data_IF_748000773324
#
_entry.id   IF_748000773324
#
_cell.length_a   1.000
_cell.length_b   1.000
_cell.length_c   1.000
_cell.angle_alpha   90.00
_cell.angle_beta   90.00
_cell.angle_gamma   90.00
#
_symmetry.space_group_name_H-M   'P 1'
#
loop_
_entity.id
_entity.type
_entity.pdbx_description
1 polymer ?
#
# COMPACT_ATOMS: atom_id res chain seq x y z
N UNK A 1 14.33 17.66 -11.03
CA UNK A 1 14.18 16.41 -12.04
C UNK A 1 12.65 16.13 -12.64
N UNK A 2 12.84 15.87 -13.90
CA UNK A 2 11.78 15.66 -14.60
C UNK A 2 10.97 14.23 -13.75
N UNK A 3 9.49 14.44 -13.86
CA UNK A 3 8.72 13.16 -13.49
C UNK A 3 8.70 12.59 -14.66
N UNK A 4 9.18 11.14 -14.36
CA UNK A 4 8.71 9.93 -15.43
C UNK A 4 7.19 9.20 -15.02
N UNK A 5 6.77 9.84 -16.27
CA UNK A 5 5.39 9.30 -16.12
C UNK A 5 5.22 8.63 -17.16
N UNK A 6 5.88 7.93 -17.83
CA UNK A 6 6.20 6.83 -19.43
C UNK A 6 5.62 5.73 -19.19
N UNK A 7 5.98 5.16 -17.73
CA UNK A 7 5.65 4.03 -17.19
C UNK A 7 4.65 4.43 -15.93
N UNK A 8 4.15 2.61 -16.06
CA UNK A 8 2.95 2.40 -15.11
C UNK A 8 3.33 1.36 -14.44
N UNK A 9 3.43 1.36 -12.69
CA UNK A 9 2.82 1.86 -11.94
C UNK A 9 3.87 3.75 -11.89
N UNK A 10 3.20 5.14 -11.75
CA UNK A 10 3.79 5.68 -11.86
C UNK A 10 4.68 6.04 -10.52
N UNK A 11 5.94 6.79 -9.79
CA UNK A 11 6.86 6.18 -9.20
C UNK A 11 6.12 6.33 -7.48
N UNK A 12 6.13 5.74 -6.64
CA UNK A 12 5.09 5.85 -5.51
C UNK A 12 5.17 6.88 -4.51
N UNK A 13 6.39 8.02 -4.66
CA UNK A 13 5.97 8.89 -4.46
C UNK A 13 5.52 9.92 -4.82
N UNK A 14 5.13 10.38 -6.00
CA UNK A 14 4.17 11.06 -6.94
C UNK A 14 3.03 10.42 -6.43
N UNK A 15 2.16 11.69 -5.66
CA UNK A 15 0.79 11.40 -4.54
C UNK A 15 0.05 12.49 -4.21
N UNK A 16 -1.10 12.57 -3.95
CA UNK A 16 -2.22 13.79 -3.49
C UNK A 16 -1.40 14.90 -2.97
N UNK A 17 -1.18 15.85 -3.24
CA UNK A 17 -0.40 17.22 -2.92
C UNK A 17 -1.28 17.86 -2.33
N UNK A 18 -2.06 17.55 -1.12
CA UNK A 18 -2.93 18.35 -0.23
C UNK A 18 -2.24 18.38 0.68
N UNK A 19 -1.02 18.10 0.92
CA UNK A 19 -0.56 19.35 2.19
C UNK A 19 0.08 18.88 3.75
N UNK A 20 0.00 17.50 4.24
CA UNK A 20 0.63 17.07 4.95
C UNK A 20 1.51 16.00 5.06
N UNK A 21 1.16 15.15 4.09
CA UNK A 21 1.78 13.76 4.19
C UNK A 21 2.89 13.91 2.63
N UNK A 22 3.96 13.25 2.98
CA UNK A 22 4.80 13.34 2.48
C UNK A 22 5.51 11.94 1.79
N UNK A 23 4.68 10.99 1.60
CA UNK A 23 4.79 9.76 1.92
C UNK A 23 4.81 8.88 0.75
N UNK A 24 4.65 7.82 0.50
CA UNK A 24 4.54 6.61 -0.74
C UNK A 24 2.65 6.69 -0.75
N UNK A 25 2.67 5.91 -2.49
CA UNK A 25 1.14 5.61 -2.67
C UNK A 25 1.51 4.11 -3.27
N UNK A 26 0.68 2.94 -2.73
CA UNK A 26 0.41 2.27 -3.69
C UNK A 26 -0.46 2.48 -4.66
N UNK A 27 -0.12 1.60 -6.15
CA UNK A 27 -0.67 1.59 -7.41
C UNK A 27 -0.91 0.66 -7.70
N UNK A 28 -1.15 -0.47 -6.93
CA UNK A 28 -1.34 -1.83 -7.21
C UNK A 28 -2.80 -1.80 -7.39
N UNK A 29 -3.04 -2.62 -8.44
CA UNK A 29 -4.90 -2.11 -9.05
C UNK A 29 -5.40 -2.83 -7.99
N UNK A 30 -5.45 -3.41 -7.14
CA UNK A 30 -6.76 -3.98 -6.07
C UNK A 30 -7.06 -2.74 -4.99
N UNK A 31 -5.64 -1.55 -5.41
CA UNK A 31 -6.36 -0.26 -4.67
C UNK A 31 -6.66 1.05 -5.60
N UNK A 32 -7.00 0.52 -6.64
CA UNK A 32 -7.02 1.39 -8.15
C UNK A 32 -8.39 1.59 -8.37
N UNK A 33 -9.53 2.65 -8.71
CA UNK A 33 -11.01 2.33 -9.51
C UNK A 33 -10.75 2.09 -10.88
N UNK A 34 -10.63 0.87 -11.14
CA UNK A 34 -10.84 0.25 -12.79
C UNK A 34 -12.05 0.15 -13.64
N UNK A 35 -12.81 1.01 -13.39
CA UNK A 35 -14.14 1.75 -14.04
C UNK A 35 -14.35 2.14 -15.27
N UNK A 36 -13.30 3.02 -15.57
CA UNK A 36 -12.88 3.82 -16.41
C UNK A 36 -11.41 3.66 -16.70
N UNK A 37 -11.36 4.16 -18.39
CA UNK A 37 -9.64 4.36 -18.47
C UNK A 37 -8.89 5.65 -18.11
N UNK A 38 -7.74 5.63 -17.90
CA UNK A 38 -7.19 6.99 -17.72
C UNK A 38 -6.47 7.63 -19.37
N UNK A 39 -6.05 8.44 -19.80
CA UNK A 39 -5.38 9.15 -20.75
C UNK A 39 -4.16 8.75 -20.94
N UNK A 40 -3.49 9.12 -19.42
CA UNK A 40 -2.18 8.56 -19.29
C UNK A 40 -2.00 8.35 -17.96
N UNK A 41 -0.49 8.06 -17.47
CA UNK A 41 0.23 7.72 -16.53
C UNK A 41 0.12 8.68 -15.46
N UNK A 42 -0.30 9.95 -15.74
CA UNK A 42 -0.32 11.27 -15.08
C UNK A 42 -1.66 11.46 -14.28
N UNK A 43 -2.45 10.39 -15.11
CA UNK A 43 -3.99 10.65 -14.17
C UNK A 43 -4.32 9.65 -13.26
N UNK A 44 -3.48 9.03 -13.03
CA UNK A 44 -3.42 7.77 -12.03
C UNK A 44 -2.52 8.35 -10.41
N UNK A 45 -1.77 9.68 -11.30
CA UNK A 45 -1.14 10.04 -9.71
C UNK A 45 -1.89 10.84 -8.87
N UNK A 46 -1.84 9.92 -7.52
CA UNK A 46 -2.94 10.28 -6.07
C UNK A 46 -3.64 9.35 -6.42
N UNK A 47 -4.25 8.66 -6.99
CA UNK A 47 -5.51 7.40 -7.16
C UNK A 47 -5.48 6.42 -6.36
N UNK A 48 -3.57 6.27 -5.90
CA UNK A 48 -3.49 5.14 -5.27
C UNK A 48 -3.60 4.66 -3.74
N UNK A 49 -3.44 3.78 -3.08
CA UNK A 49 -3.49 3.49 -1.78
C UNK A 49 -2.43 4.20 -1.01
N UNK A 50 -2.77 5.59 -0.25
CA UNK A 50 -1.81 6.22 0.54
C UNK A 50 -0.95 4.89 1.96
N UNK A 51 0.38 4.75 1.69
CA UNK A 51 1.13 3.83 2.62
C UNK A 51 1.64 4.37 3.94
N UNK A 52 1.33 4.58 5.01
CA UNK A 52 1.25 5.03 6.42
C UNK A 52 2.44 4.81 7.05
N UNK A 53 3.14 5.19 8.17
CA UNK A 53 4.20 4.80 8.87
C UNK A 53 3.23 3.44 9.43
N UNK A 54 4.48 2.54 9.50
CA UNK A 54 3.83 1.00 10.56
C UNK A 54 3.56 0.16 9.02
N UNK A 55 2.92 0.90 7.80
CA UNK A 55 2.43 -0.12 6.70
C UNK A 55 3.83 -1.62 6.23
N UNK A 56 3.07 -2.63 5.98
CA UNK A 56 4.47 -3.31 5.49
C UNK A 56 3.91 -3.20 4.20
N UNK A 57 5.12 -3.25 3.59
CA UNK A 57 5.66 -2.61 2.07
C UNK A 57 6.39 -3.51 1.56
N UNK A 58 6.47 -3.98 0.37
CA UNK A 58 7.25 -4.35 -0.36
C UNK A 58 7.99 -3.45 -1.88
N UNK A 59 9.52 -3.31 -1.68
CA UNK A 59 9.97 -2.24 -2.74
C UNK A 59 10.72 -3.37 -3.17
N UNK A 60 9.85 -3.43 -4.86
CA UNK A 60 10.43 -3.89 -6.08
C UNK A 60 11.17 -2.68 -6.57
N UNK A 61 12.40 -3.56 -6.99
CA UNK A 61 13.48 -3.11 -7.89
C UNK A 61 13.58 -3.31 -8.83
N UNK A 62 13.83 -3.00 -10.16
CA UNK A 62 13.69 -3.41 -11.36
C UNK A 62 15.47 -3.81 -12.12
N UNK A 63 15.20 -4.27 -13.65
CA UNK A 63 16.85 -4.30 -14.06
C UNK A 63 16.94 -3.38 -13.95
N UNK A 64 16.36 -2.06 -14.73
CA UNK A 64 17.37 -0.49 -14.71
C UNK A 64 17.38 0.06 -13.62
N UNK A 65 17.19 -0.36 -12.72
CA UNK A 65 18.03 0.07 -11.06
C UNK A 65 16.84 1.23 -10.90
N UNK A 66 15.74 1.01 -11.36
CA UNK A 66 14.65 1.91 -10.80
C UNK A 66 13.93 1.27 -9.48
N UNK A 67 12.86 1.80 -8.65
CA UNK A 67 12.02 0.73 -7.64
C UNK A 67 11.13 1.44 -7.58
N UNK A 68 10.05 0.92 -7.32
CA UNK A 68 8.64 1.85 -6.52
C UNK A 68 8.23 1.05 -5.51
N UNK A 69 7.37 1.52 -4.66
CA UNK A 69 7.04 0.77 -3.01
C UNK A 69 5.62 0.64 -3.28
N UNK A 70 5.35 -0.51 -2.85
CA UNK A 70 3.96 -1.18 -2.86
C UNK A 70 3.82 -1.60 -1.57
N UNK A 71 2.58 -1.76 -1.10
CA UNK A 71 1.63 -2.81 -0.38
C UNK A 71 2.23 -4.40 -0.44
N UNK A 72 2.82 -4.60 0.50
CA UNK A 72 3.71 -5.81 0.39
C UNK A 72 2.76 -7.15 -0.32
N UNK A 73 1.79 -7.53 -0.42
CA UNK A 73 0.77 -8.26 -1.05
C UNK A 73 0.97 -7.77 -2.43
N UNK A 74 0.82 -6.37 -2.24
CA UNK A 74 0.55 -5.79 -4.28
C UNK A 74 1.97 -6.32 -4.70
N UNK A 75 2.73 -5.81 -4.06
CA UNK A 75 4.30 -5.87 -4.82
C UNK A 75 4.75 -7.57 -5.52
N UNK A 76 4.04 -8.19 -4.42
CA UNK A 76 4.64 -9.62 -4.37
C UNK A 76 3.53 -10.67 -5.83
N UNK A 77 2.26 -10.30 -5.82
CA UNK A 77 1.48 -9.97 -6.70
C UNK A 77 1.43 -9.68 -7.85
N UNK A 78 2.23 -8.27 -8.12
CA UNK A 78 2.96 -8.01 -8.84
C UNK A 78 3.83 -8.50 -10.01
N UNK A 79 4.64 -9.09 -9.46
CA UNK A 79 5.75 -9.68 -9.72
C UNK A 79 5.10 -11.17 -10.19
N UNK A 80 4.71 -11.87 -9.47
CA UNK A 80 4.18 -13.29 -10.14
C UNK A 80 3.55 -13.04 -10.67
N UNK A 81 2.56 -12.04 -10.92
CA UNK A 81 1.52 -12.20 -12.10
C UNK A 81 1.85 -12.05 -13.36
N UNK A 82 2.75 -11.56 -13.52
CA UNK A 82 4.20 -11.78 -14.98
C UNK A 82 5.36 -13.02 -15.23
N UNK A 83 4.86 -13.86 -14.09
CA UNK A 83 5.63 -15.57 -14.36
C UNK A 83 5.11 -15.84 -15.87
N UNK A 84 5.97 -16.82 -16.20
CA UNK A 84 5.42 -17.40 -17.24
C UNK A 84 5.04 -16.78 -18.82
N UNK A 85 5.44 -17.30 -19.77
CA UNK A 85 4.88 -16.80 -21.18
C UNK A 85 3.72 -16.76 -21.40
N UNK A 86 2.49 -17.07 -20.59
CA UNK A 86 1.04 -17.45 -21.34
C UNK A 86 0.34 -16.07 -20.60
N UNK A 87 0.20 -15.85 -21.57
CA UNK A 87 -0.81 -14.27 -21.87
C UNK A 87 -2.02 -15.27 -20.95
N UNK A 88 -2.47 -14.23 -19.76
CA UNK A 88 -3.90 -14.66 -19.08
C UNK A 88 -4.98 -14.48 -19.92
N UNK A 89 -6.65 -14.81 -19.24
CA UNK A 89 -7.38 -14.89 -19.52
C UNK A 89 -8.13 -13.92 -19.84
N UNK A 90 -8.88 -12.77 -20.02
CA UNK A 90 -9.90 -11.84 -19.88
C UNK A 90 -10.60 -11.81 -18.36
N UNK A 91 -11.25 -12.98 -18.00
CA UNK A 91 -11.75 -13.04 -16.88
C UNK A 91 -10.70 -13.82 -15.67
N UNK A 92 -9.46 -14.27 -15.73
CA UNK A 92 -8.49 -14.59 -15.00
C UNK A 92 -8.06 -13.54 -14.10
N UNK A 93 -8.15 -13.87 -12.56
CA UNK A 93 -7.54 -12.99 -11.96
C UNK A 93 -5.55 -12.97 -12.11
N UNK A 94 -4.95 -11.72 -11.82
CA UNK A 94 -4.45 -11.10 -12.20
C UNK A 94 -3.71 -10.84 -10.38
N UNK A 95 -4.30 -10.31 -9.24
CA UNK A 95 -4.26 -9.41 -8.57
C UNK A 95 -5.04 -9.21 -7.38
N UNK A 96 -5.11 -10.29 -6.86
CA UNK A 96 -6.64 -10.37 -6.02
C UNK A 96 -7.21 -11.05 -6.82
N UNK A 97 -8.84 -10.08 -6.45
CA UNK A 97 -9.97 -10.12 -7.00
C UNK A 97 -10.10 -9.56 -8.59
N UNK A 98 -8.43 -8.73 -8.96
CA UNK A 98 -8.55 -7.64 -10.19
C UNK A 98 -8.52 -8.49 -10.81
N UNK A 99 -9.29 -8.57 -12.48
CA UNK A 99 -9.12 -9.58 -13.66
C UNK A 99 -8.04 -8.69 -14.48
N UNK A 100 -7.74 -9.51 -15.72
CA UNK A 100 -7.15 -8.67 -16.36
C UNK A 100 -8.03 -8.06 -17.61
N UNK A 101 -9.13 -8.14 -17.70
CA UNK A 101 -10.18 -7.13 -18.37
C UNK A 101 -10.64 -6.18 -17.58
N UNK A 102 -10.65 -5.86 -16.32
CA UNK A 102 -10.85 -4.79 -15.23
C UNK A 102 -9.31 -4.16 -15.45
N UNK A 103 -8.25 -4.52 -15.43
CA UNK A 103 -6.86 -3.62 -16.17
C UNK A 103 -7.10 -2.98 -17.22
N UNK A 104 -7.06 -4.12 -18.53
CA UNK A 104 -7.27 -3.27 -19.68
C UNK A 104 -8.58 -2.03 -19.72
N UNK A 105 -9.85 -2.09 -18.94
CA UNK A 105 -10.77 -1.40 -19.58
C UNK A 105 -10.36 -0.23 -18.66
N UNK A 106 -9.27 -0.26 -17.87
CA UNK A 106 -8.28 1.13 -17.22
C UNK A 106 -7.48 1.40 -17.69
N UNK A 107 -7.27 0.54 -18.79
CA UNK A 107 -5.84 1.08 -19.51
C UNK A 107 -4.34 1.00 -18.75
N UNK A 108 -4.34 0.01 -17.79
CA UNK A 108 -3.10 -0.08 -17.05
C UNK A 108 -2.65 -1.67 -16.86
N UNK A 109 -3.25 -2.06 -18.16
CA UNK A 109 -2.64 -3.88 -17.91
C UNK A 109 -1.10 -4.16 -18.47
N UNK A 110 -1.05 -3.51 -20.13
CA UNK A 110 -0.15 -3.73 -20.93
C UNK A 110 1.59 -3.10 -20.00
N UNK A 111 1.15 -2.11 -19.56
CA UNK A 111 2.32 -0.98 -19.13
C UNK A 111 2.37 -1.54 -17.63
N UNK A 112 1.26 -2.58 -16.88
CA UNK A 112 1.44 -2.98 -15.88
C UNK A 112 2.84 -4.27 -16.01
N UNK A 113 1.85 -5.23 -16.77
CA UNK A 113 2.61 -6.15 -17.11
C UNK A 113 3.96 -6.17 -17.48
N UNK A 114 4.35 -5.05 -18.47
CA UNK A 114 5.90 -5.09 -19.14
C UNK A 114 6.56 -4.43 -17.83
N UNK A 115 6.24 -3.50 -17.05
CA UNK A 115 6.79 -3.21 -16.21
C UNK A 115 7.55 -3.79 -15.14
N UNK A 116 6.45 -5.01 -14.37
CA UNK A 116 6.56 -6.12 -13.40
C UNK A 116 7.51 -6.70 -13.95
N UNK A 117 7.61 -7.44 -15.29
CA UNK A 117 8.22 -8.16 -16.06
C UNK A 117 9.94 -7.97 -15.92
N UNK A 118 10.03 -6.64 -15.58
CA UNK A 118 11.72 -6.35 -15.28
C UNK A 118 11.86 -6.66 -13.96
N UNK A 119 11.09 -6.83 -12.96
CA UNK A 119 11.50 -6.81 -11.50
C UNK A 119 12.43 -7.92 -11.21
N UNK A 120 13.31 -7.18 -10.99
CA UNK A 120 14.90 -7.81 -10.37
C UNK A 120 14.86 -8.35 -9.23
N UNK A 121 14.67 -7.93 -7.79
CA UNK A 121 14.61 -7.98 -6.22
C UNK A 121 13.57 -7.04 -5.64
N UNK A 122 12.46 -8.11 -4.70
CA UNK A 122 11.64 -7.67 -3.73
C UNK A 122 12.73 -7.43 -2.46
N UNK A 123 12.38 -6.34 -1.75
CA UNK A 123 12.45 -5.67 -0.59
C UNK A 123 11.56 -5.73 0.01
N UNK A 124 10.92 -6.61 1.54
CA UNK A 124 10.16 -6.47 2.27
C UNK A 124 10.74 -5.97 3.46
N UNK A 125 9.55 -4.72 3.75
CA UNK A 125 10.24 -3.68 4.78
C UNK A 125 8.88 -3.03 5.39
N UNK A 126 9.15 -2.14 6.12
CA UNK A 126 7.94 -0.90 6.81
C UNK A 126 8.11 0.61 6.22
N UNK A 127 7.03 0.79 5.98
CA UNK A 127 7.51 2.61 6.38
C UNK A 127 7.81 2.97 7.63
N UNK A 128 8.78 3.94 7.63
CA UNK A 128 8.86 4.95 9.07
C UNK A 128 8.25 5.94 9.37
N UNK A 129 8.68 6.54 10.55
CA UNK A 129 7.91 7.82 10.57
C UNK A 129 8.24 9.07 9.54
N UNK A 130 8.81 8.82 8.90
CA UNK A 130 9.09 10.21 7.85
C UNK A 130 8.82 9.71 6.23
N UNK A 131 8.06 8.45 6.19
CA UNK A 131 7.67 8.08 5.01
C UNK A 131 8.61 7.37 4.51
N UNK A 132 9.87 7.09 4.72
CA UNK A 132 10.91 6.05 4.02
C UNK A 132 10.61 4.56 4.20
N UNK A 133 11.13 3.80 3.55
CA UNK A 133 11.54 2.32 3.65
C UNK A 133 12.38 1.71 4.54
N UNK A 134 11.85 1.29 5.27
CA UNK A 134 13.50 0.13 6.05
C UNK A 134 13.07 -1.06 6.07
N UNK A 135 14.06 -1.48 5.54
CA UNK A 135 14.08 -3.42 5.98
C UNK A 135 13.34 -3.82 6.99
N UNK A 136 12.84 -4.88 7.04
CA UNK A 136 12.46 -5.31 8.52
C UNK A 136 13.34 -6.04 9.40
N UNK A 137 14.64 -6.68 8.41
CA UNK A 137 15.65 -7.58 9.06
C UNK A 137 17.18 -7.14 9.20
N UNK A 138 17.70 -7.27 10.27
CA UNK A 138 18.92 -6.71 10.62
C UNK A 138 20.09 -7.08 9.47
N UNK A 139 20.62 -7.44 8.08
CA UNK A 139 20.98 -7.37 7.17
C UNK A 139 20.80 -6.90 6.11
N UNK A 140 19.29 -6.81 5.99
CA UNK A 140 18.71 -5.99 4.54
C UNK A 140 18.65 -7.14 3.35
N UNK A 141 17.90 -8.59 3.39
CA UNK A 141 18.22 -8.91 2.57
C UNK A 141 17.25 -8.99 1.55
N UNK A 142 17.84 -8.99 0.21
CA UNK A 142 16.98 -8.85 -0.92
C UNK A 142 16.43 -10.48 -1.32
N UNK A 143 15.26 -10.44 -1.87
CA UNK A 143 14.52 -11.00 -2.54
C UNK A 143 14.83 -11.58 -4.00
N UNK A 144 15.65 -12.41 -4.51
CA UNK A 144 16.30 -11.99 -6.06
C UNK A 144 14.87 -12.81 -6.64
N UNK A 145 14.63 -12.05 -8.10
CA UNK A 145 13.50 -12.91 -8.83
C UNK A 145 14.10 -13.45 -10.04
N UNK A 146 14.54 -14.86 -9.81
CA UNK A 146 15.01 -15.27 -10.52
C UNK A 146 14.21 -16.11 -11.73
N UNK A 147 13.92 -15.40 -12.65
CA UNK A 147 12.55 -16.38 -13.87
C UNK A 147 13.01 -17.62 -14.53
N UNK A 148 14.72 -17.84 -14.73
CA UNK A 148 14.87 -19.39 -14.68
C UNK A 148 14.41 -20.31 -13.94
N UNK A 149 14.46 -19.89 -12.29
CA UNK A 149 14.17 -20.64 -11.65
C UNK A 149 12.84 -20.86 -11.04
N UNK A 150 11.95 -19.58 -11.34
CA UNK A 150 10.44 -19.72 -11.46
C UNK A 150 9.56 -19.81 -12.52
N UNK A 151 9.31 -21.12 -12.88
CA UNK A 151 8.21 -21.34 -14.17
C UNK A 151 6.52 -21.35 -14.04
N UNK A 152 6.30 -21.04 -12.29
CA UNK A 152 4.89 -20.65 -12.33
C UNK A 152 4.52 -19.56 -11.22
N UNK A 153 3.59 -18.92 -10.58
CA UNK A 153 3.35 -18.19 -9.84
C UNK A 153 3.60 -18.76 -8.09
N UNK A 154 3.02 -20.23 -8.38
CA UNK A 154 3.22 -20.62 -6.97
C UNK A 154 4.44 -20.78 -6.13
N UNK A 155 5.42 -21.42 -7.33
CA UNK A 155 6.77 -21.19 -7.08
C UNK A 155 7.44 -20.35 -6.35
N UNK A 156 6.82 -18.99 -6.70
CA UNK A 156 7.54 -18.10 -6.78
C UNK A 156 7.12 -17.44 -5.20
N UNK A 157 5.83 -17.58 -5.22
CA UNK A 157 4.85 -17.04 -3.86
C UNK A 157 5.55 -17.95 -2.82
N UNK A 158 5.62 -19.13 -2.81
CA UNK A 158 6.14 -20.00 -2.04
C UNK A 158 7.72 -19.96 -1.64
N UNK A 159 8.13 -19.59 -2.55
CA UNK A 159 9.80 -19.21 -2.29
C UNK A 159 10.02 -18.06 -1.10
N UNK A 160 9.24 -17.12 -1.95
CA UNK A 160 8.95 -15.81 -0.67
C UNK A 160 8.13 -15.90 0.40
N UNK A 161 7.47 -16.99 0.89
CA UNK A 161 6.94 -17.08 2.17
C UNK A 161 8.12 -17.48 2.91
N UNK A 162 8.69 -18.94 2.08
CA UNK A 162 9.66 -19.31 2.67
C UNK A 162 10.79 -18.42 3.10
N UNK A 163 11.48 -17.43 2.70
CA UNK A 163 12.55 -16.12 2.70
C UNK A 163 11.75 -15.53 3.48
N UNK A 164 10.68 -14.45 3.51
CA UNK A 164 10.05 -14.03 4.42
C UNK A 164 10.15 -15.11 6.28
N UNK A 165 9.77 -16.12 6.01
CA UNK A 165 9.75 -16.99 7.26
C UNK A 165 10.94 -17.02 7.97
N UNK A 166 12.17 -17.46 7.21
CA UNK A 166 13.93 -17.14 7.63
C UNK A 166 14.25 -16.05 8.34
N UNK A 167 13.23 -14.86 7.88
CA UNK A 167 13.89 -13.71 8.74
C UNK A 167 13.01 -13.36 10.26
N UNK A 168 11.77 -13.96 10.11
CA UNK A 168 10.93 -13.55 11.63
C UNK A 168 11.79 -13.68 12.28
N UNK A 169 12.79 -14.24 12.87
CA UNK A 169 13.59 -14.23 13.88
C UNK A 169 14.36 -13.28 14.26
N UNK A 170 14.98 -12.82 12.87
CA UNK A 170 15.82 -11.70 12.80
C UNK A 170 15.09 -10.27 12.50
N UNK A 171 13.88 -10.46 12.83
CA UNK A 171 12.92 -8.66 13.00
C UNK A 171 13.90 -7.68 13.90
N UNK A 172 14.08 -6.34 13.55
CA UNK A 172 14.53 -5.63 13.80
C UNK A 172 14.39 -5.21 15.32
N UNK A 173 14.80 -5.01 16.41
CA UNK A 173 13.79 -4.18 17.83
C UNK A 173 13.11 -2.84 17.53
N UNK A 174 13.90 -2.40 16.40
CA UNK A 174 13.16 -0.90 15.89
C UNK A 174 12.12 -1.04 15.42
N UNK A 175 11.76 -2.03 14.57
CA UNK A 175 10.29 -3.02 14.13
C UNK A 175 9.22 -3.05 15.06
N UNK A 176 9.78 -3.78 16.02
CA UNK A 176 8.81 -4.05 17.26
C UNK A 176 8.44 -2.42 17.86
N UNK A 177 9.64 -1.68 18.23
CA UNK A 177 9.41 -0.55 18.72
C UNK A 177 8.72 0.69 17.98
N UNK A 178 8.68 0.66 16.55
CA UNK A 178 7.74 1.11 16.07
C UNK A 178 6.72 0.82 15.81
N UNK A 179 6.21 -0.45 15.59
CA UNK A 179 5.11 -1.14 15.75
C UNK A 179 4.11 -0.99 16.97
N UNK A 180 4.78 -0.74 18.29
CA UNK A 180 4.18 -0.51 19.66
C UNK A 180 3.64 0.66 19.37
N UNK A 181 4.68 1.62 19.35
CA UNK A 181 4.30 2.85 18.95
C UNK A 181 3.20 3.63 18.58
N UNK A 182 3.07 2.51 16.78
CA UNK A 182 1.89 2.64 15.94
C UNK A 182 0.56 2.43 16.99
N UNK A 183 0.65 0.95 17.53
CA UNK A 183 -0.45 0.72 18.19
C UNK A 183 -0.77 1.85 19.44
N UNK A 184 0.40 2.25 20.33
CA UNK A 184 -0.23 3.57 21.02
C UNK A 184 -0.66 4.80 20.55
N UNK A 185 -0.12 4.91 19.32
CA UNK A 185 -0.87 6.47 18.64
C UNK A 185 -2.04 6.24 18.07
N UNK A 186 -2.58 4.84 17.70
CA UNK A 186 -4.08 4.47 17.24
C UNK A 186 -4.58 4.33 18.09
N UNK A 187 -3.83 3.87 19.74
CA UNK A 187 -4.88 3.81 20.61
C UNK A 187 -5.30 5.28 21.31
N UNK A 188 -4.28 6.36 21.27
CA UNK A 188 -4.22 7.32 21.76
C UNK A 188 -5.19 8.32 21.08
N UNK A 189 -5.62 8.51 20.03
CA UNK A 189 -6.11 8.86 18.71
C UNK A 189 -7.40 7.95 18.93
N UNK A 190 -8.09 6.88 18.94
CA UNK A 190 -9.37 6.50 19.17
C UNK A 190 -9.42 6.93 20.43
N UNK A 191 -9.03 7.16 21.79
CA UNK A 191 -9.09 7.49 22.97
C UNK A 191 -9.42 8.99 22.90
N UNK A 192 -8.76 9.52 22.13
CA UNK A 192 -9.15 11.43 22.08
C UNK A 192 -10.48 11.66 21.29
N UNK A 193 -10.54 10.69 20.28
CA UNK A 193 -12.04 10.47 19.88
C UNK A 193 -13.50 10.46 20.38
N UNK A 194 -12.75 9.01 21.09
CA UNK A 194 -13.76 8.71 22.07
C UNK A 194 -14.05 9.88 23.37
N UNK A 195 -13.44 10.33 24.08
CA UNK A 195 -13.14 11.17 25.28
C UNK A 195 -14.13 13.24 24.80
N UNK A 196 -13.72 13.07 23.56
CA UNK A 196 -14.50 13.94 22.43
C UNK A 196 -15.63 13.26 22.09
N UNK A 197 -16.45 12.44 21.49
CA UNK A 197 -17.33 12.35 21.39
C UNK A 197 -18.47 12.46 23.12
N UNK A 198 -17.54 11.59 24.28
CA UNK A 198 -18.48 11.95 25.11
C UNK A 198 -18.07 13.08 25.76
N UNK A 199 -17.47 13.98 25.78
CA UNK A 199 -17.60 15.87 26.15
C UNK A 199 -18.75 16.01 24.93
N UNK A 200 -19.02 15.82 23.82
CA UNK A 200 -20.18 16.81 22.87
C UNK A 200 -21.32 16.31 23.56
N UNK A 201 -21.72 14.34 23.80
CA UNK A 201 -22.43 14.06 24.65
C UNK A 201 -23.14 14.55 25.54
N UNK A 202 -22.09 14.94 26.16
CA UNK A 202 -22.56 15.82 27.58
C UNK A 202 -22.74 17.04 27.71
N UNK A 203 -22.20 17.68 26.64
CA UNK A 203 -22.78 19.01 26.22
C UNK A 203 -24.22 19.61 25.69
N UNK A 204 -24.27 18.38 24.36
CA UNK A 204 -25.59 18.53 24.20
C UNK A 204 -26.70 18.13 25.14
N UNK A 205 -26.43 17.31 26.55
CA UNK A 205 -27.16 16.89 27.01
C UNK A 205 -27.38 17.72 27.69
N UNK A 206 -26.38 18.82 28.82
CA UNK A 206 -26.27 19.68 29.44
C UNK A 206 -27.39 20.94 28.77
N UNK A 207 -27.36 21.20 27.24
CA UNK A 207 -28.24 22.13 26.49
C UNK A 207 -29.47 22.06 26.64
N UNK A 208 -29.42 20.47 26.69
CA UNK A 208 -31.58 20.12 26.27
C UNK A 208 -31.54 20.63 27.77
N UNK A 209 -30.78 19.79 28.55
CA UNK A 209 -31.32 20.30 30.41
C UNK A 209 -31.85 21.73 30.95
N UNK A 210 -30.85 22.35 30.40
CA UNK A 210 -30.67 24.14 30.53
C UNK A 210 -32.22 24.56 29.39
N UNK A 211 -32.44 24.18 28.46
CA UNK A 211 -33.91 24.39 27.91
C UNK A 211 -35.20 23.64 28.41
N UNK A 212 -34.68 22.30 28.97
CA UNK A 212 -36.06 21.79 29.36
C UNK A 212 -36.14 22.83 31.17
N UNK A 213 -35.39 23.14 31.65
CA UNK A 213 -35.45 23.86 33.02
C UNK A 213 -36.06 25.33 32.99
N UNK A 214 -35.30 25.56 31.65
CA UNK A 214 -36.27 27.27 31.31
C UNK A 214 -37.83 26.85 30.87
N UNK A 215 -38.34 25.76 30.33
CA UNK A 215 -39.51 26.13 30.05
C UNK A 215 -40.37 25.59 31.58
N UNK A 216 -39.87 25.10 32.34
CA UNK A 216 -40.77 24.53 33.25
C UNK A 216 -40.88 25.45 34.51
N UNK A 217 -40.13 27.09 34.07
CA UNK A 217 -40.54 28.27 34.75
C UNK A 217 -41.19 29.15 34.36
N UNK A 218 -41.91 28.54 33.12
CA UNK A 218 -42.64 29.76 32.39
C UNK A 218 -43.95 29.71 32.52
N UNK A 219 -44.87 29.01 33.56
CA UNK A 219 -45.97 28.87 33.59
C UNK A 219 -46.14 29.94 35.44
#
# INVERSE_FOLDING_TARGET
MSQDLSRFPPNSRLGNTDSSYVGHMCYGPMHLTLSTSKESVADWVGAGKSLLPGHHVALVTFEDGTSTMMCEGCGVDAVTATLGDREPEKGERIVGDVTREKMETAGIYEGYRNTFREAAEITPGAVNSNGEPYPWAIDNPVFKVDRDSYTDRASLERSYDEYVRSFIHLRDPVYRMEKAQEVYTLFEERMTDEERMTNEERMTNEERMTNEERMTNEE
#
